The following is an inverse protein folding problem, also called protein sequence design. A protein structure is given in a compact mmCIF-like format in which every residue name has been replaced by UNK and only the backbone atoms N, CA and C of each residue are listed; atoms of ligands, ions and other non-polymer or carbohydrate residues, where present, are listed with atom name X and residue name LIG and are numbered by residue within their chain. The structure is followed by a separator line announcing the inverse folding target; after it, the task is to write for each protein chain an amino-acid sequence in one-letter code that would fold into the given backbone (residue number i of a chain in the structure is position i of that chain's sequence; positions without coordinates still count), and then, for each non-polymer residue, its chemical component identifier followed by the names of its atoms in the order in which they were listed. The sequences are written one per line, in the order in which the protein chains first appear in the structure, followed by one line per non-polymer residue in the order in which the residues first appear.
data_IF_957195928326
#
_entry.id   IF_957195928326
#
_cell.length_a   1.000
_cell.length_b   1.000
_cell.length_c   1.000
_cell.angle_alpha   90.00
_cell.angle_beta   90.00
_cell.angle_gamma   90.00
#
_symmetry.space_group_name_H-M   'P 1'
#
loop_
_entity.id
_entity.type
_entity.pdbx_description
1 polymer ?
#
# COMPACT_ATOMS: atom_id res chain seq x y z
N UNK A 1 2.15 -1.87 20.98
CA UNK A 1 1.24 -2.18 19.72
C UNK A 1 0.50 -1.18 19.80
N UNK A 2 -1.22 -1.09 20.02
CA UNK A 2 -1.98 -0.17 20.13
C UNK A 2 -1.38 1.87 19.63
N UNK A 3 -0.37 1.97 20.81
CA UNK A 3 0.13 3.40 20.82
C UNK A 3 0.69 3.95 19.45
N UNK A 4 1.26 2.63 18.90
CA UNK A 4 2.19 2.67 17.45
C UNK A 4 1.19 2.94 16.47
N UNK A 5 -0.16 2.08 16.31
CA UNK A 5 -0.88 1.94 15.37
C UNK A 5 -1.91 3.41 15.53
N UNK A 6 -1.95 3.90 16.40
CA UNK A 6 -2.14 5.45 16.82
C UNK A 6 -1.72 5.99 16.15
N UNK A 7 0.01 6.26 16.70
CA UNK A 7 0.29 7.37 15.63
C UNK A 7 0.38 7.46 13.95
N UNK A 8 0.31 5.94 13.54
CA UNK A 8 0.29 5.26 12.22
C UNK A 8 -1.13 5.76 11.74
N UNK A 9 -2.10 5.53 12.49
CA UNK A 9 -3.23 6.68 11.77
C UNK A 9 -3.51 7.73 11.72
N UNK A 10 -2.66 8.61 13.03
CA UNK A 10 -2.74 10.21 12.66
C UNK A 10 -1.64 10.73 11.17
N UNK A 11 -0.49 9.61 11.43
CA UNK A 11 0.72 10.32 10.09
C UNK A 11 1.31 10.93 10.61
N UNK A 12 2.17 11.70 9.99
CA UNK A 12 3.18 12.51 10.73
C UNK A 12 2.91 13.61 9.35
N UNK A 13 3.46 15.26 10.00
CA UNK A 13 3.57 16.46 8.33
C UNK A 13 4.47 15.61 7.76
N UNK A 14 3.93 15.69 6.14
CA UNK A 14 4.69 15.34 4.90
C UNK A 14 5.35 16.94 4.49
N UNK A 15 6.86 16.96 5.24
CA UNK A 15 6.97 18.35 4.73
C UNK A 15 7.58 18.19 2.89
N UNK A 16 6.79 19.05 1.97
CA UNK A 16 7.40 19.70 0.97
C UNK A 16 8.55 20.50 1.17
N UNK A 17 9.84 20.92 0.98
CA UNK A 17 10.71 21.90 1.28
C UNK A 17 10.09 23.33 0.76
N UNK A 18 10.25 24.58 1.44
CA UNK A 18 9.49 25.84 1.04
C UNK A 18 10.56 26.40 0.90
N UNK A 19 11.32 26.43 -0.31
CA UNK A 19 12.59 27.41 -0.95
C UNK A 19 13.64 26.47 -1.36
N UNK A 20 14.24 26.48 -2.52
CA UNK A 20 15.46 26.32 -2.92
C UNK A 20 15.36 24.49 -3.77
N UNK A 21 15.00 24.80 -4.79
CA UNK A 21 16.44 24.07 -5.84
C UNK A 21 16.52 22.99 -5.60
N UNK A 22 15.78 21.75 -4.45
CA UNK A 22 16.18 20.18 -5.15
C UNK A 22 14.95 19.65 -4.17
N UNK A 23 14.19 19.01 -5.37
CA UNK A 23 13.18 18.79 -5.53
C UNK A 23 12.85 16.96 -4.29
N UNK A 24 13.22 16.91 -3.32
CA UNK A 24 12.79 15.72 -1.61
C UNK A 24 11.86 15.88 -1.57
N UNK A 25 10.69 15.54 -2.10
CA UNK A 25 9.40 14.90 -1.10
C UNK A 25 9.43 14.13 0.00
N UNK A 26 9.53 14.96 1.31
CA UNK A 26 9.82 13.85 2.61
C UNK A 26 8.76 13.27 2.99
N UNK A 27 8.43 12.24 2.73
CA UNK A 27 7.53 11.18 3.56
C UNK A 27 6.86 11.45 4.79
N UNK A 28 5.71 11.86 5.18
CA UNK A 28 5.47 11.91 6.56
C UNK A 28 4.38 10.55 6.80
N UNK A 29 4.33 9.94 6.23
CA UNK A 29 4.06 8.47 6.53
C UNK A 29 4.41 7.66 7.18
N UNK A 30 3.47 6.83 8.21
CA UNK A 30 4.61 6.05 8.80
C UNK A 30 3.75 4.63 8.36
N UNK A 31 5.10 3.78 7.99
CA UNK A 31 4.88 2.29 7.99
C UNK A 31 5.04 1.04 9.35
N UNK A 32 4.62 0.18 9.73
CA UNK A 32 4.44 -0.30 10.96
C UNK A 32 4.20 -2.28 10.47
N UNK A 33 5.27 -2.74 10.80
CA UNK A 33 5.08 -4.70 10.92
C UNK A 33 4.91 -5.30 12.22
N UNK A 34 3.77 -5.43 12.01
CA UNK A 34 3.84 -6.63 13.79
C UNK A 34 4.18 -8.08 13.76
N UNK A 35 5.68 -8.46 13.91
CA UNK A 35 5.62 -9.81 14.34
C UNK A 35 5.37 -10.38 15.48
N UNK A 36 4.86 -11.71 15.12
CA UNK A 36 4.67 -12.51 16.64
C UNK A 36 4.21 -13.68 16.22
N UNK A 37 4.00 -14.70 17.30
CA UNK A 37 3.58 -15.57 17.24
C UNK A 37 2.17 -15.59 16.64
N UNK A 38 1.86 -17.32 16.10
CA UNK A 38 0.08 -17.47 15.62
C UNK A 38 -0.14 -17.07 16.87
N UNK A 39 -1.84 -16.89 16.87
CA UNK A 39 -2.78 -16.49 17.73
C UNK A 39 -2.48 -15.41 18.58
N UNK A 40 -1.65 -14.56 18.59
CA UNK A 40 -1.78 -13.28 19.10
C UNK A 40 -2.68 -12.28 18.47
N UNK A 41 -3.54 -12.26 18.38
CA UNK A 41 -4.84 -11.31 17.47
C UNK A 41 -4.38 -10.51 16.71
N UNK A 42 -3.26 -10.66 15.45
CA UNK A 42 -2.36 -9.82 14.77
C UNK A 42 -3.41 -9.39 13.84
N UNK A 43 -3.98 -10.45 12.94
CA UNK A 43 -5.24 -10.49 12.03
C UNK A 43 -6.14 -9.51 12.64
N UNK A 44 -6.28 -9.34 13.78
CA UNK A 44 -7.66 -9.19 14.29
C UNK A 44 -7.51 -7.51 14.38
N UNK A 45 -6.21 -7.00 15.04
CA UNK A 45 -5.48 -5.59 15.06
C UNK A 45 -5.90 -4.89 13.65
N UNK A 46 -5.20 -5.67 12.25
CA UNK A 46 -5.67 -5.24 11.12
C UNK A 46 -6.34 -4.87 10.73
N UNK A 47 -7.59 -5.97 11.00
CA UNK A 47 -9.57 -5.82 10.51
C UNK A 47 -9.79 -4.42 11.36
N UNK A 48 -9.59 -4.53 12.70
CA UNK A 48 -9.76 -3.26 13.26
C UNK A 48 -9.27 -1.56 13.11
N UNK A 49 -8.14 -1.65 12.48
CA UNK A 49 -7.59 -0.58 11.44
C UNK A 49 -7.92 -0.80 10.46
N UNK A 50 -8.01 -1.56 9.60
CA UNK A 50 -8.86 -1.39 8.57
C UNK A 50 -10.11 -0.71 8.61
N UNK A 51 -11.20 -1.39 9.14
CA UNK A 51 -12.78 -0.29 9.72
C UNK A 51 -12.32 1.08 10.13
N UNK A 52 -11.76 1.26 10.83
CA UNK A 52 -11.49 3.04 11.54
C UNK A 52 -10.72 3.52 10.13
N UNK A 53 -9.64 2.97 9.47
CA UNK A 53 -9.15 3.84 8.63
C UNK A 53 -9.85 4.54 7.48
N UNK A 54 -9.98 5.66 7.65
CA UNK A 54 -10.27 6.54 5.92
C UNK A 54 -9.68 5.72 4.49
N UNK A 55 -10.66 4.80 4.36
CA UNK A 55 -9.59 4.47 2.45
C UNK A 55 -8.47 3.19 3.29
N UNK A 56 -9.03 2.50 4.40
CA UNK A 56 -8.11 1.77 4.54
C UNK A 56 -8.56 0.19 4.24
N UNK A 57 -7.75 -0.50 3.16
CA UNK A 57 -7.80 -1.35 2.48
C UNK A 57 -6.69 -2.88 3.19
N UNK A 58 -7.52 -3.65 3.35
CA UNK A 58 -7.27 -5.36 4.15
C UNK A 58 -6.99 -5.69 2.74
N UNK A 59 -5.86 -6.67 2.68
CA UNK A 59 -5.10 -7.60 2.10
C UNK A 59 -4.04 -8.71 2.79
N UNK A 60 -4.35 -10.01 1.70
CA UNK A 60 -3.57 -10.77 2.68
C UNK A 60 -2.64 -11.06 1.94
N UNK A 61 -0.91 -11.59 1.70
CA UNK A 61 0.47 -11.33 1.27
C UNK A 61 -0.02 -13.03 0.48
N UNK A 62 -0.40 -13.36 0.60
CA UNK A 62 -0.84 -14.58 0.04
C UNK A 62 -1.61 -14.10 -0.98
N UNK A 63 -3.06 -14.12 -0.99
CA UNK A 63 -3.84 -13.13 -1.70
C UNK A 63 -3.23 -11.94 -3.00
N UNK A 64 -2.37 -11.56 -2.52
CA UNK A 64 -1.92 -9.95 -3.37
C UNK A 64 -0.82 -10.52 -4.18
N UNK A 65 -1.36 -10.78 -5.46
CA UNK A 65 -0.37 -10.94 -6.81
C UNK A 65 -0.08 -9.20 -6.69
N UNK A 66 1.14 -9.43 -7.44
CA UNK A 66 1.86 -8.00 -7.95
C UNK A 66 0.85 -7.26 -8.75
N UNK A 67 -0.54 -7.94 -9.58
CA UNK A 67 -0.94 -6.83 -10.45
C UNK A 67 -2.36 -6.77 -9.33
N UNK A 68 -2.53 -6.89 -8.32
CA UNK A 68 -3.74 -6.58 -7.62
C UNK A 68 -3.19 -5.40 -6.47
N UNK A 69 -1.98 -5.48 -6.38
CA UNK A 69 -1.59 -4.29 -5.53
C UNK A 69 -1.25 -3.56 -6.16
N UNK A 70 -1.12 -3.06 -7.53
CA UNK A 70 -0.76 -2.31 -8.13
C UNK A 70 -1.75 -1.50 -9.47
N UNK A 71 -1.99 -2.16 -10.41
CA UNK A 71 -3.17 -1.56 -11.10
C UNK A 71 -3.21 -2.96 -12.52
N UNK A 72 -4.58 -3.52 -12.75
CA UNK A 72 -4.61 -4.64 -13.67
C UNK A 72 -5.05 -3.64 -14.99
N UNK A 73 -4.76 -4.16 -16.37
CA UNK A 73 -5.46 -3.74 -17.28
C UNK A 73 -6.71 -4.91 -17.51
N UNK A 74 -8.00 -4.30 -17.99
CA UNK A 74 -9.12 -5.05 -17.95
C UNK A 74 -9.57 -4.47 -19.38
N UNK A 75 -10.22 -5.53 -20.42
CA UNK A 75 -10.95 -5.08 -21.56
C UNK A 75 -12.37 -4.77 -21.39
N UNK A 76 -12.89 -3.92 -21.48
CA UNK A 76 -14.33 -3.27 -21.57
C UNK A 76 -15.34 -4.47 -22.54
N UNK A 77 -15.79 -4.81 -22.17
CA UNK A 77 -16.85 -6.28 -23.29
C UNK A 77 -17.60 -5.03 -24.00
N UNK A 78 -17.91 -3.87 -23.61
CA UNK A 78 -18.53 -3.13 -24.76
C UNK A 78 -18.06 -2.23 -25.68
N UNK A 79 -16.85 -1.59 -24.93
CA UNK A 79 -16.37 -0.73 -25.72
C UNK A 79 -14.67 -1.48 -26.58
N UNK A 80 -14.66 -2.58 -26.01
CA UNK A 80 -13.37 -3.17 -26.66
C UNK A 80 -11.95 -2.52 -26.33
N UNK A 81 -11.78 -1.52 -25.49
CA UNK A 81 -11.05 -0.52 -25.21
C UNK A 81 -10.12 -1.47 -23.97
N UNK A 82 -8.60 -0.69 -23.94
CA UNK A 82 -7.94 -1.65 -22.74
C UNK A 82 -7.93 -0.44 -21.61
N UNK A 83 -8.92 -0.61 -20.22
CA UNK A 83 -8.73 0.17 -19.21
C UNK A 83 -8.15 0.01 -18.13
N UNK A 84 -7.08 0.44 -17.76
CA UNK A 84 -6.36 0.44 -16.11
C UNK A 84 -7.32 0.55 -15.10
N UNK A 85 -7.43 -0.78 -14.04
CA UNK A 85 -8.56 -0.82 -12.94
C UNK A 85 -7.32 -0.36 -11.68
N UNK A 86 -7.50 0.36 -11.06
CA UNK A 86 -6.58 0.26 -9.98
C UNK A 86 -6.37 -1.03 -8.39
N UNK A 87 -5.41 -0.89 -8.30
CA UNK A 87 -4.89 -1.87 -7.48
C UNK A 87 -4.95 -1.30 -6.11
N UNK A 88 -4.84 -2.16 -4.76
CA UNK A 88 -4.65 -2.42 -3.69
C UNK A 88 -4.37 -0.86 -3.19
N UNK A 89 -2.84 -0.68 -3.78
CA UNK A 89 -2.26 0.01 -3.07
C UNK A 89 -2.99 1.70 -3.73
N UNK A 90 -3.15 1.84 -4.93
CA UNK A 90 -3.48 2.96 -5.60
C UNK A 90 -5.13 3.63 -4.96
N UNK A 91 -5.74 2.40 -4.68
CA UNK A 91 -6.73 2.96 -3.66
C UNK A 91 -6.75 2.96 -2.18
N UNK A 92 -6.00 3.08 -1.70
CA UNK A 92 -5.65 3.32 -0.21
C UNK A 92 -4.52 4.43 -0.26
N UNK A 93 -4.75 5.57 -1.43
CA UNK A 93 -3.79 6.68 -1.75
C UNK A 93 -4.07 7.71 -0.16
N UNK A 94 -3.52 8.21 0.58
CA UNK A 94 -3.44 8.98 1.92
C UNK A 94 -4.39 8.08 2.63
N UNK A 95 -4.84 7.04 2.80
CA UNK A 95 -4.96 5.77 3.83
C UNK A 95 -4.41 4.87 3.96
N UNK A 96 -4.90 3.76 4.82
CA UNK A 96 -3.97 2.54 5.53
C UNK A 96 -3.90 1.08 4.79
N UNK A 97 -2.94 0.79 3.94
CA UNK A 97 -3.11 -0.35 3.19
C UNK A 97 -2.59 -1.44 4.40
N UNK A 98 -3.85 -2.67 4.75
CA UNK A 98 -3.19 -3.42 5.97
C UNK A 98 -3.23 -4.65 5.35
N UNK A 99 -1.65 -5.25 5.23
CA UNK A 99 -1.34 -6.63 4.30
C UNK A 99 -1.02 -7.46 5.90
N UNK A 100 -1.81 -8.70 5.71
CA UNK A 100 -2.07 -9.70 6.44
C UNK A 100 -1.08 -10.88 6.07
N UNK A 101 0.04 -11.80 6.46
CA UNK A 101 0.41 -12.92 6.36
C UNK A 101 1.64 -12.42 4.78
N UNK A 102 2.40 -11.45 5.82
CA UNK A 102 3.83 -10.68 4.65
C UNK A 102 4.59 -11.70 4.67
N UNK A 103 5.04 -12.46 5.60
CA UNK A 103 5.68 -13.39 5.35
C UNK A 103 5.68 -14.57 3.79
N UNK A 104 4.66 -15.17 3.58
CA UNK A 104 3.67 -15.75 2.42
C UNK A 104 3.69 -15.14 1.24
N UNK A 105 3.88 -13.53 0.99
CA UNK A 105 4.06 -12.77 0.29
C UNK A 105 5.07 -12.64 -1.01
N UNK A 106 4.73 -13.07 -2.42
CA UNK A 106 6.03 -13.19 -3.20
C UNK A 106 7.22 -12.26 -3.65
N UNK A 107 8.07 -12.62 -4.15
CA UNK A 107 9.09 -11.68 -4.25
C UNK A 107 8.69 -10.19 -5.37
N UNK A 108 8.04 -10.36 -6.40
CA UNK A 108 7.19 -9.90 -7.39
C UNK A 108 6.76 -8.66 -6.87
N UNK A 109 5.64 -8.90 -5.72
CA UNK A 109 4.21 -8.14 -5.38
C UNK A 109 5.65 -7.32 -3.73
N UNK A 110 6.43 -8.09 -3.08
CA UNK A 110 7.46 -7.06 -2.59
C UNK A 110 8.07 -6.31 -3.24
N UNK A 111 8.56 -6.48 -4.29
CA UNK A 111 9.46 -5.61 -5.13
C UNK A 111 8.81 -4.09 -5.28
N UNK A 112 7.49 -4.44 -5.38
CA UNK A 112 6.73 -3.26 -6.26
C UNK A 112 6.50 -2.05 -4.70
N UNK A 113 6.06 -3.30 -3.31
CA UNK A 113 5.65 -2.48 -2.67
C UNK A 113 7.48 -2.09 -2.06
N UNK A 114 8.31 -2.31 -2.08
CA UNK A 114 9.37 -1.65 -1.99
C UNK A 114 9.80 -0.10 -2.81
N UNK A 115 9.17 -0.13 -3.72
CA UNK A 115 8.98 0.81 -4.89
C UNK A 115 7.73 1.95 -4.58
N UNK A 116 7.07 1.73 -3.75
CA UNK A 116 5.57 2.06 -3.15
C UNK A 116 6.42 3.11 -2.14
N UNK A 117 6.61 2.34 -1.22
CA UNK A 117 7.30 2.59 0.29
C UNK A 117 8.32 3.63 0.13
N UNK A 118 9.14 3.68 -1.27
CA UNK A 118 10.27 4.14 -1.09
C UNK A 118 9.77 5.72 -1.96
N UNK A 119 8.87 5.69 -3.07
CA UNK A 119 9.26 6.77 -3.98
C UNK A 119 7.16 7.74 -3.97
N UNK A 120 6.71 6.81 -3.17
CA UNK A 120 4.94 6.93 -2.99
C UNK A 120 4.38 7.18 -4.02
N UNK A 121 4.87 6.32 -5.02
CA UNK A 121 4.34 6.25 -6.18
C UNK A 121 4.76 4.73 -6.99
N UNK A 122 3.80 4.74 -8.13
CA UNK A 122 4.12 3.28 -8.93
C UNK A 122 4.03 3.32 -10.29
N UNK A 123 4.99 2.72 -10.96
CA UNK A 123 5.22 2.90 -12.39
C UNK A 123 4.47 1.70 -12.92
N UNK A 124 3.54 1.96 -13.82
CA UNK A 124 2.95 0.73 -14.43
C UNK A 124 3.18 1.21 -15.89
N UNK A 125 3.59 0.09 -16.85
CA UNK A 125 3.85 0.00 -18.40
C UNK A 125 3.37 -1.31 -18.74
N UNK A 126 2.48 -1.31 -19.23
CA UNK A 126 1.39 -2.79 -19.42
C UNK A 126 0.52 -2.24 -21.06
N UNK A 127 0.80 -2.98 -21.78
CA UNK A 127 -0.22 -2.94 -23.26
C UNK A 127 -0.30 -1.48 -23.65
N UNK A 128 0.80 -1.14 -23.60
CA UNK A 128 0.94 0.57 -24.34
C UNK A 128 0.77 1.53 -23.35
N UNK A 129 0.44 1.36 -22.24
CA UNK A 129 -0.70 2.04 -21.16
C UNK A 129 1.15 2.36 -20.71
N UNK A 130 1.76 3.65 -20.37
CA UNK A 130 3.49 4.29 -19.08
C UNK A 130 2.61 5.17 -18.46
N UNK A 131 1.83 4.97 -17.38
CA UNK A 131 1.62 6.03 -16.41
C UNK A 131 2.23 5.66 -15.24
N UNK A 132 2.29 7.01 -14.02
CA UNK A 132 2.28 6.70 -12.81
C UNK A 132 1.12 7.55 -11.80
N UNK A 133 0.77 6.16 -11.03
CA UNK A 133 -0.11 5.85 -9.71
C UNK A 133 0.60 6.88 -8.50
N UNK A 134 -0.23 7.57 -8.12
CA UNK A 134 -0.04 7.79 -6.69
C UNK A 134 -0.36 6.59 -6.01
N UNK A 135 0.81 6.38 -4.65
CA UNK A 135 0.31 5.69 -3.86
C UNK A 135 1.20 5.82 -2.42
N UNK A 136 0.87 6.72 -1.97
CA UNK A 136 0.92 8.15 -0.12
C UNK A 136 0.42 7.16 0.41
N UNK A 137 0.70 5.65 0.91
CA UNK A 137 -0.17 4.47 1.60
C UNK A 137 0.51 4.46 2.78
N UNK A 138 -0.15 4.60 4.27
CA UNK A 138 0.62 4.02 5.25
C UNK A 138 0.38 2.55 5.09
N UNK A 139 1.65 1.42 5.24
CA UNK A 139 1.44 -0.06 5.25
C UNK A 139 1.07 -0.74 6.56
N UNK A 140 0.51 -1.24 7.06
CA UNK A 140 0.62 -2.20 8.04
C UNK A 140 1.15 -3.48 7.86
N UNK A 141 1.59 -4.01 8.25
CA UNK A 141 1.85 -5.26 7.95
C UNK A 141 1.74 -6.20 9.02
N UNK A 142 1.48 -7.54 9.04
CA UNK A 142 1.62 -8.68 9.92
C UNK A 142 2.67 -9.67 9.01
N UNK A 143 3.42 -10.51 10.09
CA UNK A 143 4.56 -11.73 9.97
C UNK A 143 4.02 -12.29 10.84
N UNK A 144 4.24 -13.54 10.40
CA UNK A 144 4.69 -14.76 11.58
C UNK A 144 6.15 -14.87 11.15
N UNK A 145 6.87 -15.30 12.68
CA UNK A 145 8.79 -15.45 12.66
C UNK A 145 8.43 -17.07 12.06
#
# INVERSE_FOLDING_TARGET
VKKGLLCQLFGGSGRGKAGGAAPGKFRGDINCLLVGDPGVSKSQLLQYVHKIAPRGIYTSGKGSSAVGLTAYISKDPETRELVLESGALVLSDRGICCIDEFDKMGDSARAILHEAMEQQTISVAKAGIICSLNARTSILAAANP
#
